data_IF_240451696613
#
_entry.id   IF_240451696613
#
_cell.length_a   1.000
_cell.length_b   1.000
_cell.length_c   1.000
_cell.angle_alpha   90.00
_cell.angle_beta   90.00
_cell.angle_gamma   90.00
#
_symmetry.space_group_name_H-M   'P 1'
#
loop_
_entity.id
_entity.type
_entity.pdbx_description
1 polymer ?
#
# COMPACT_ATOMS: atom_id res chain seq x y z
N UNK A 1 -47.61 14.90 37.43
CA UNK A 1 -47.41 14.56 35.98
C UNK A 1 -46.40 15.73 35.30
N UNK A 2 -45.91 16.84 35.54
CA UNK A 2 -44.90 17.43 35.70
C UNK A 2 -43.40 17.17 35.69
N UNK A 3 -43.54 16.08 36.77
CA UNK A 3 -42.02 15.56 37.52
C UNK A 3 -41.19 14.79 36.92
N UNK A 4 -42.06 13.64 36.26
CA UNK A 4 -41.52 12.76 34.96
C UNK A 4 -41.16 13.29 33.77
N UNK A 5 -41.46 14.55 33.13
CA UNK A 5 -41.78 15.23 31.88
C UNK A 5 -40.27 15.94 31.79
N UNK A 6 -39.89 16.90 33.33
CA UNK A 6 -38.78 16.94 33.48
C UNK A 6 -37.35 15.94 33.59
N UNK A 7 -37.97 15.18 34.21
CA UNK A 7 -36.79 14.33 34.41
C UNK A 7 -36.42 13.48 33.16
N UNK A 8 -37.37 13.44 31.68
CA UNK A 8 -37.07 12.81 30.90
C UNK A 8 -36.24 14.09 29.84
N UNK A 9 -36.48 15.07 30.04
CA UNK A 9 -36.07 16.09 29.34
C UNK A 9 -34.54 16.63 30.07
N UNK A 10 -34.62 16.56 30.91
CA UNK A 10 -32.83 16.54 31.45
C UNK A 10 -32.12 15.25 31.24
N UNK A 11 -32.69 13.98 31.50
CA UNK A 11 -31.76 12.83 31.20
C UNK A 11 -31.91 12.82 29.59
N UNK A 12 -32.71 13.48 28.23
CA UNK A 12 -32.12 13.59 27.35
C UNK A 12 -31.43 14.54 27.00
N UNK A 13 -31.28 15.60 27.67
CA UNK A 13 -30.06 16.87 27.61
C UNK A 13 -28.91 16.68 27.98
N UNK A 14 -28.74 15.42 28.84
CA UNK A 14 -27.24 15.06 29.21
C UNK A 14 -27.05 13.70 28.55
N UNK A 15 -27.80 13.19 27.92
CA UNK A 15 -27.57 11.50 27.14
C UNK A 15 -27.57 11.89 25.98
N UNK A 16 -28.35 13.03 24.84
CA UNK A 16 -27.89 13.77 23.75
C UNK A 16 -25.89 13.83 23.23
N UNK A 17 -25.84 14.83 23.90
CA UNK A 17 -24.31 14.75 23.76
C UNK A 17 -23.41 13.56 23.88
N UNK A 18 -23.81 13.30 25.10
CA UNK A 18 -23.14 11.51 25.14
C UNK A 18 -23.01 10.78 24.49
N UNK A 19 -24.23 10.62 23.62
CA UNK A 19 -24.53 9.50 22.41
C UNK A 19 -23.70 10.09 21.53
N UNK A 20 -23.88 11.53 21.07
CA UNK A 20 -23.18 11.78 20.41
C UNK A 20 -21.73 12.14 20.11
N UNK A 21 -20.87 12.57 21.23
CA UNK A 21 -19.65 12.45 21.70
C UNK A 21 -18.99 10.77 21.39
N UNK A 22 -19.61 9.53 21.86
CA UNK A 22 -19.28 8.13 21.57
C UNK A 22 -19.57 7.97 19.77
N UNK A 23 -20.43 8.26 19.32
CA UNK A 23 -20.65 8.06 17.88
C UNK A 23 -19.35 9.13 17.16
N UNK A 24 -19.09 10.06 17.51
CA UNK A 24 -18.18 10.96 16.96
C UNK A 24 -16.69 10.45 17.12
N UNK A 25 -16.18 9.60 18.57
CA UNK A 25 -14.99 9.04 18.83
C UNK A 25 -15.30 7.62 17.76
N UNK A 26 -16.13 7.12 18.08
CA UNK A 26 -16.68 6.09 16.55
C UNK A 26 -16.12 6.10 15.43
N UNK A 27 -16.35 6.95 15.12
CA UNK A 27 -16.40 7.64 13.37
C UNK A 27 -14.98 7.80 13.74
N UNK A 28 -14.07 8.64 14.45
CA UNK A 28 -13.04 8.98 14.31
C UNK A 28 -11.78 7.26 14.32
N UNK A 29 -12.31 6.92 15.50
CA UNK A 29 -11.48 5.54 15.08
C UNK A 29 -11.67 4.60 14.06
N UNK A 30 -12.81 4.42 13.37
CA UNK A 30 -13.04 3.58 11.90
C UNK A 30 -12.42 4.32 10.94
N UNK A 31 -12.16 5.76 10.94
CA UNK A 31 -11.41 6.42 10.10
C UNK A 31 -10.15 5.82 10.22
N UNK A 32 -9.25 5.82 11.56
CA UNK A 32 -8.05 5.60 11.38
C UNK A 32 -7.98 4.07 11.09
N UNK A 33 -9.33 2.97 11.37
CA UNK A 33 -8.78 1.80 11.20
C UNK A 33 -8.45 1.31 10.03
N UNK A 34 -9.55 2.37 9.05
CA UNK A 34 -9.74 2.18 7.42
C UNK A 34 -8.24 2.57 7.00
N UNK A 35 -7.84 3.67 7.25
CA UNK A 35 -6.49 4.23 6.97
C UNK A 35 -5.02 3.29 7.02
N UNK A 36 -5.48 2.88 8.66
CA UNK A 36 -3.98 1.80 8.80
C UNK A 36 -4.39 0.35 7.57
N UNK A 37 -5.40 -0.11 7.73
CA UNK A 37 -6.12 -0.70 6.84
C UNK A 37 -5.56 -0.58 5.31
N UNK A 38 -5.86 0.28 4.76
CA UNK A 38 -5.14 0.52 3.04
C UNK A 38 -3.63 0.67 3.42
N UNK A 39 -2.44 1.36 4.33
CA UNK A 39 -1.64 1.21 4.60
C UNK A 39 -0.97 -0.69 4.14
N UNK A 40 -1.44 -1.29 5.42
CA UNK A 40 -1.27 -2.52 5.12
C UNK A 40 -1.53 -3.23 3.51
N UNK A 41 -2.50 -2.97 3.15
CA UNK A 41 -3.15 -3.49 1.53
C UNK A 41 -1.93 -2.83 0.96
N UNK A 42 -1.78 -2.03 0.34
CA UNK A 42 -0.73 -1.21 -0.14
C UNK A 42 0.86 -2.14 -0.12
N UNK A 43 1.45 -2.20 1.34
CA UNK A 43 2.20 -2.76 1.72
C UNK A 43 1.98 -3.87 0.99
N UNK A 44 0.83 -4.96 1.16
CA UNK A 44 0.93 -6.21 1.19
C UNK A 44 1.18 -6.19 -0.73
N UNK A 45 0.75 -5.56 -0.94
CA UNK A 45 0.46 -5.32 -3.20
C UNK A 45 1.96 -4.87 -3.17
N UNK A 46 3.12 -4.00 -3.04
CA UNK A 46 4.67 -3.89 -3.04
C UNK A 46 5.31 -5.02 -2.72
N UNK A 47 4.89 -5.83 -1.90
CA UNK A 47 5.72 -7.49 -1.43
C UNK A 47 5.27 -8.16 -2.32
N UNK A 48 3.87 -8.29 -3.20
CA UNK A 48 3.85 -8.98 -3.71
C UNK A 48 4.89 -9.31 -5.25
N UNK A 49 4.22 -7.97 -5.60
CA UNK A 49 5.05 -7.55 -6.80
C UNK A 49 6.51 -7.54 -6.96
N UNK A 50 6.92 -7.26 -5.53
CA UNK A 50 8.65 -7.96 -5.58
C UNK A 50 8.97 -9.40 -5.56
N UNK A 51 8.22 -10.22 -4.58
CA UNK A 51 8.06 -11.78 -4.81
C UNK A 51 7.77 -12.10 -6.57
N UNK A 52 7.09 -11.66 -7.18
CA UNK A 52 7.11 -12.10 -8.40
C UNK A 52 8.30 -11.37 -9.26
N UNK A 53 9.07 -10.72 -8.93
CA UNK A 53 9.99 -10.13 -9.94
C UNK A 53 11.27 -11.48 -9.11
N UNK A 54 11.18 -11.32 -8.31
CA UNK A 54 12.04 -12.53 -7.56
C UNK A 54 11.99 -14.33 -8.30
N UNK A 55 10.95 -14.47 -8.48
CA UNK A 55 10.45 -15.82 -8.29
C UNK A 55 10.40 -15.45 -9.83
N UNK A 56 10.19 -14.77 -10.83
CA UNK A 56 10.68 -14.52 -12.26
C UNK A 56 12.50 -14.78 -12.12
N UNK A 57 13.24 -14.17 -11.83
CA UNK A 57 14.37 -13.73 -11.93
C UNK A 57 15.25 -15.67 -11.35
N UNK A 58 14.76 -16.16 -10.98
CA UNK A 58 14.73 -17.78 -10.14
C UNK A 58 14.31 -19.17 -11.97
N UNK A 59 13.22 -18.91 -11.76
CA UNK A 59 13.56 -19.15 -13.32
C UNK A 59 14.05 -18.95 -14.26
N UNK A 60 14.57 -17.63 -14.25
CA UNK A 60 14.90 -17.23 -15.76
C UNK A 60 16.78 -18.05 -15.24
N UNK A 61 17.47 -17.91 -14.12
CA UNK A 61 18.25 -18.21 -13.59
C UNK A 61 18.36 -20.54 -13.62
N UNK A 62 17.16 -20.55 -13.07
CA UNK A 62 17.22 -22.17 -13.06
C UNK A 62 17.06 -22.88 -14.83
N UNK A 63 16.42 -22.09 -15.69
CA UNK A 63 16.05 -22.43 -17.16
C UNK A 63 17.45 -22.51 -17.47
N UNK A 64 18.24 -20.95 -17.36
CA UNK A 64 19.73 -20.86 -17.63
C UNK A 64 20.31 -22.06 -17.65
N UNK A 65 20.59 -22.00 -16.48
CA UNK A 65 21.58 -23.29 -16.29
C UNK A 65 21.47 -24.76 -16.79
N UNK A 66 19.97 -24.86 -16.85
CA UNK A 66 19.26 -26.21 -17.46
C UNK A 66 20.41 -26.71 -18.73
N UNK A 67 20.03 -25.49 -19.82
CA UNK A 67 20.55 -25.06 -21.24
C UNK A 67 22.03 -25.17 -21.11
N UNK A 68 22.29 -24.47 -20.27
CA UNK A 68 23.99 -24.58 -20.38
C UNK A 68 24.62 -25.74 -19.96
N UNK A 69 24.17 -26.80 -19.24
CA UNK A 69 24.70 -28.03 -18.69
C UNK A 69 24.72 -28.59 -19.63
N UNK A 70 24.12 -28.98 -21.10
CA UNK A 70 23.80 -29.40 -21.85
C UNK A 70 24.52 -29.37 -23.57
N UNK A 71 25.56 -27.98 -23.48
CA UNK A 71 26.57 -27.60 -24.29
C UNK A 71 28.07 -27.63 -23.84
N UNK A 72 29.10 -28.87 -24.53
CA UNK A 72 30.29 -28.39 -23.99
C UNK A 72 31.20 -27.42 -24.87
N UNK A 73 32.00 -26.30 -24.19
CA UNK A 73 33.05 -25.78 -24.50
C UNK A 73 33.39 -24.98 -25.32
N UNK A 74 32.40 -23.91 -26.30
CA UNK A 74 32.68 -23.12 -27.09
C UNK A 74 31.64 -21.08 -27.01
N UNK A 75 30.52 -21.45 -25.69
CA UNK A 75 29.75 -20.62 -25.74
C UNK A 75 29.84 -19.92 -24.34
N UNK A 76 30.95 -20.07 -23.22
CA UNK A 76 31.04 -18.93 -22.49
C UNK A 76 30.88 -17.76 -22.27
N UNK A 77 31.43 -16.84 -23.15
CA UNK A 77 30.91 -15.74 -23.56
C UNK A 77 29.88 -15.08 -24.01
N UNK A 78 28.81 -16.05 -24.46
CA UNK A 78 27.82 -16.16 -25.23
C UNK A 78 26.72 -16.16 -23.82
N UNK A 79 27.06 -17.24 -22.63
CA UNK A 79 26.59 -17.36 -21.68
C UNK A 79 26.25 -16.53 -20.27
N UNK A 80 27.69 -15.47 -20.40
CA UNK A 80 27.96 -15.06 -19.53
C UNK A 80 27.15 -13.39 -19.94
N UNK A 81 27.16 -13.43 -21.48
CA UNK A 81 26.22 -12.47 -21.90
C UNK A 81 24.63 -12.21 -21.23
N UNK A 82 24.18 -13.69 -21.74
CA UNK A 82 22.74 -13.72 -21.55
C UNK A 82 22.52 -13.66 -20.07
N UNK A 83 23.18 -14.39 -19.14
CA UNK A 83 23.58 -13.96 -16.96
C UNK A 83 23.14 -12.71 -17.14
N UNK A 84 24.12 -11.96 -17.65
CA UNK A 84 24.49 -10.42 -17.34
C UNK A 84 22.61 -9.71 -17.86
N UNK A 85 22.41 -10.46 -19.27
CA UNK A 85 20.68 -9.63 -19.66
C UNK A 85 20.07 -10.03 -18.86
N UNK A 86 20.23 -11.22 -18.10
CA UNK A 86 19.12 -11.84 -17.02
C UNK A 86 18.93 -10.89 -16.20
N UNK A 87 19.87 -10.61 -15.47
CA UNK A 87 20.44 -9.87 -14.02
C UNK A 87 20.37 -8.32 -14.36
N UNK A 88 20.32 -8.28 -15.85
CA UNK A 88 20.24 -6.59 -15.88
C UNK A 88 18.79 -6.31 -16.18
N UNK A 89 18.10 -6.93 -16.20
CA UNK A 89 16.25 -7.58 -16.98
C UNK A 89 16.04 -7.52 -15.28
N UNK A 90 16.11 -8.41 -14.42
CA UNK A 90 15.15 -8.43 -13.42
C UNK A 90 16.23 -6.87 -11.91
N UNK A 91 17.41 -6.22 -12.63
CA UNK A 91 17.67 -4.89 -11.74
C UNK A 91 16.60 -3.45 -12.29
N UNK A 92 16.23 -3.83 -13.54
CA UNK A 92 15.61 -2.71 -14.44
C UNK A 92 13.92 -2.98 -13.69
N UNK A 93 13.32 -4.39 -13.73
CA UNK A 93 12.10 -4.34 -12.77
C UNK A 93 12.18 -3.83 -11.41
N UNK A 94 13.02 -4.10 -10.39
CA UNK A 94 13.05 -3.48 -9.37
C UNK A 94 13.50 -2.04 -8.90
N UNK A 95 14.17 -1.42 -10.13
CA UNK A 95 14.21 0.14 -10.00
C UNK A 95 12.81 0.52 -10.55
N UNK A 96 12.61 -0.39 -11.29
CA UNK A 96 10.88 0.56 -11.71
C UNK A 96 10.17 0.39 -10.57
N UNK A 97 9.72 -0.69 -10.00
CA UNK A 97 8.82 -1.14 -8.82
C UNK A 97 9.31 0.28 -7.70
N UNK A 98 10.57 0.45 -7.47
CA UNK A 98 10.89 1.11 -6.42
C UNK A 98 10.54 2.49 -6.73
N UNK A 99 10.29 3.14 -7.88
CA UNK A 99 9.92 4.43 -8.73
C UNK A 99 8.71 4.48 -8.42
N UNK A 100 8.03 3.40 -8.67
CA UNK A 100 6.27 3.50 -8.85
C UNK A 100 5.51 3.51 -7.67
N UNK A 101 6.57 2.76 -6.60
CA UNK A 101 6.15 3.17 -5.05
C UNK A 101 6.62 4.68 -4.71
N UNK A 102 7.24 5.17 -4.89
CA UNK A 102 7.79 6.31 -4.59
C UNK A 102 6.99 7.60 -5.17
N UNK A 103 6.40 7.40 -6.37
CA UNK A 103 5.52 8.17 -7.13
C UNK A 103 4.27 7.97 -6.39
N UNK A 104 3.74 6.65 -6.33
CA UNK A 104 2.34 6.99 -5.65
C UNK A 104 2.60 7.30 -4.22
N UNK A 105 3.44 7.42 -3.19
CA UNK A 105 3.44 8.11 -1.98
C UNK A 105 3.34 9.30 -2.06
N UNK A 106 4.50 9.63 -3.21
CA UNK A 106 4.31 11.20 -3.65
C UNK A 106 2.70 11.91 -4.25
N UNK A 107 2.23 11.39 -4.88
CA UNK A 107 0.72 11.28 -5.58
C UNK A 107 -0.67 11.33 -4.52
N UNK A 108 -0.50 10.41 -3.35
CA UNK A 108 -1.35 10.09 -2.06
C UNK A 108 -0.54 11.47 -1.76
N UNK A 109 0.01 11.89 -0.96
CA UNK A 109 0.82 13.65 -0.19
C UNK A 109 -0.12 14.48 -1.21
N UNK A 110 0.06 14.32 -2.31
CA UNK A 110 -0.55 15.71 -3.34
C UNK A 110 -1.95 16.04 -3.03
N UNK A 111 -2.42 14.79 -3.31
CA UNK A 111 -4.08 14.53 -3.32
C UNK A 111 -4.56 15.29 -1.93
N UNK A 112 -3.33 14.38 -0.66
CA UNK A 112 -4.09 15.13 0.64
C UNK A 112 -3.65 16.68 0.93
N UNK A 113 -3.05 16.44 0.11
CA UNK A 113 -2.46 18.51 0.32
C UNK A 113 -3.58 19.16 -0.54
N UNK A 114 -4.05 18.74 -1.87
CA UNK A 114 -5.54 19.35 -2.63
C UNK A 114 -6.72 19.23 -1.88
N UNK A 115 -6.87 18.16 -1.68
CA UNK A 115 -8.26 17.91 -0.34
C UNK A 115 -7.97 18.76 0.98
N UNK A 116 -6.56 18.99 1.37
CA UNK A 116 -6.53 19.89 2.88
C UNK A 116 -6.86 21.55 2.26
N UNK A 117 -6.35 21.84 1.40
CA UNK A 117 -6.60 23.00 0.77
C UNK A 117 -7.58 23.71 0.47
N UNK A 118 -8.12 22.42 -0.22
CA UNK A 118 -9.79 22.98 -0.62
C UNK A 118 -10.69 22.98 0.52
N UNK A 119 -10.65 21.97 1.66
CA UNK A 119 -11.16 22.43 3.18
C UNK A 119 -10.95 24.06 3.86
N UNK A 120 -9.53 24.60 3.90
CA UNK A 120 -9.44 25.65 4.27
C UNK A 120 -9.92 27.09 3.30
N UNK A 121 -10.51 26.34 2.28
CA UNK A 121 -11.53 27.55 1.51
C UNK A 121 -12.51 27.82 1.94
N UNK A 122 -13.25 26.71 2.07
CA UNK A 122 -14.90 26.46 2.69
C UNK A 122 -15.48 27.09 3.54
N UNK A 123 -14.22 28.17 4.48
CA UNK A 123 -14.84 27.77 5.72
C UNK A 123 -14.78 29.63 6.08
#
# INVERSE_FOLDING_TARGET
MNADITHFLDNLSIMGPLVAKILEEGDRELRKERAARHRAEDELNGMKELTDILLHLIEKIWAFRCTNNQTPDDTSQQQRATLESILDSALAQLELQSVQIEYEQLRQENDQLRNSNNLQFEK
#
